data_IF_431588611977
#
_entry.id   IF_431588611977
#
_cell.length_a   1.000
_cell.length_b   1.000
_cell.length_c   1.000
_cell.angle_alpha   90.00
_cell.angle_beta   90.00
_cell.angle_gamma   90.00
#
_symmetry.space_group_name_H-M   'P 1'
#
loop_
_entity.id
_entity.type
_entity.pdbx_description
1 polymer ?
#
# COMPACT_ATOMS: atom_id res chain seq x y z
N UNK A 1 13.48 0.73 27.06
CA UNK A 1 13.95 -0.45 26.21
C UNK A 1 14.88 -1.02 25.83
N UNK A 2 15.09 -3.11 25.85
CA UNK A 2 16.57 -3.18 25.12
C UNK A 2 16.44 -3.09 23.90
N UNK A 3 17.98 -2.92 23.79
CA UNK A 3 18.52 -2.33 22.40
C UNK A 3 18.46 -2.85 21.12
N UNK A 4 17.40 -4.38 21.06
CA UNK A 4 17.47 -4.99 20.05
C UNK A 4 16.07 -4.92 19.72
N UNK A 5 15.18 -4.71 20.68
CA UNK A 5 13.80 -4.40 21.04
C UNK A 5 13.29 -3.09 20.01
N UNK A 6 14.59 -2.09 19.93
CA UNK A 6 14.38 -0.75 19.84
C UNK A 6 15.05 -0.48 18.32
N UNK A 7 15.94 -1.82 17.95
CA UNK A 7 16.51 -1.83 16.56
C UNK A 7 15.37 -2.56 15.68
N UNK A 8 14.48 -3.54 16.19
CA UNK A 8 13.76 -4.62 15.11
C UNK A 8 12.67 -3.41 15.18
N UNK A 9 12.06 -2.72 16.11
CA UNK A 9 10.88 -1.74 15.54
C UNK A 9 11.33 -0.35 14.93
N UNK A 10 12.44 0.06 14.79
CA UNK A 10 13.02 1.30 14.22
C UNK A 10 13.35 0.94 12.83
N UNK A 11 13.55 -0.45 12.56
CA UNK A 11 14.12 -1.35 11.18
C UNK A 11 12.54 -1.65 10.70
N UNK A 12 11.67 -2.28 11.35
CA UNK A 12 10.18 -2.32 10.69
C UNK A 12 9.59 -1.14 10.41
N UNK A 13 9.48 0.19 11.10
CA UNK A 13 9.03 1.60 10.63
C UNK A 13 9.83 2.12 9.67
N UNK A 14 11.06 1.58 9.11
CA UNK A 14 11.88 1.76 8.39
C UNK A 14 11.53 0.96 6.93
N UNK A 15 10.90 -0.15 7.03
CA UNK A 15 10.31 -0.63 5.88
C UNK A 15 9.12 -0.49 5.37
N UNK A 16 8.01 -0.18 6.50
CA UNK A 16 7.32 0.51 6.12
C UNK A 16 6.94 1.89 5.29
N UNK A 17 7.81 2.51 5.45
CA UNK A 17 8.03 4.03 4.73
C UNK A 17 8.71 4.15 3.43
N UNK A 18 9.79 2.48 3.74
CA UNK A 18 10.69 2.58 2.92
C UNK A 18 9.83 2.08 1.12
N UNK A 19 8.96 0.80 1.50
CA UNK A 19 8.06 0.15 0.80
C UNK A 19 7.29 1.34 0.14
N UNK A 20 6.26 2.01 0.31
CA UNK A 20 5.42 3.48 0.14
C UNK A 20 6.60 4.42 -0.85
N UNK A 21 7.43 4.80 -0.15
CA UNK A 21 8.86 5.98 -0.90
C UNK A 21 9.01 5.24 -2.04
N UNK A 22 9.13 3.89 -2.22
CA UNK A 22 10.05 3.41 -3.19
C UNK A 22 9.65 3.66 -4.91
N UNK A 23 8.21 3.25 -4.47
CA UNK A 23 7.24 3.33 -6.02
C UNK A 23 5.89 4.13 -5.98
N UNK A 24 5.38 5.11 -4.99
CA UNK A 24 4.44 5.82 -4.96
C UNK A 24 5.24 7.00 -5.66
N UNK A 25 6.03 7.46 -5.66
CA UNK A 25 6.75 8.86 -6.15
C UNK A 25 6.77 9.03 -7.78
N UNK A 26 7.18 7.52 -8.12
CA UNK A 26 7.24 7.26 -9.43
C UNK A 26 5.75 6.49 -10.41
N UNK A 27 5.19 6.49 -9.60
CA UNK A 27 3.85 5.97 -9.81
C UNK A 27 3.51 7.11 -11.16
N UNK A 28 3.13 8.12 -11.22
CA UNK A 28 3.29 9.29 -12.33
C UNK A 28 3.55 8.94 -13.49
N UNK A 29 5.39 8.79 -13.57
CA UNK A 29 6.32 8.67 -14.33
C UNK A 29 5.54 6.70 -15.27
N UNK A 30 5.54 6.04 -14.05
CA UNK A 30 5.30 4.62 -14.47
C UNK A 30 3.75 4.51 -15.04
N UNK A 31 2.71 5.06 -15.06
CA UNK A 31 1.37 5.31 -15.62
C UNK A 31 1.43 6.15 -16.49
N UNK A 32 2.28 7.18 -17.30
CA UNK A 32 2.43 7.89 -18.51
C UNK A 32 3.23 7.39 -19.36
N UNK A 33 4.32 6.46 -18.81
CA UNK A 33 5.55 6.15 -19.90
C UNK A 33 4.51 4.73 -19.94
N UNK A 34 4.80 3.52 -19.59
CA UNK A 34 4.34 2.27 -19.50
C UNK A 34 2.76 1.98 -20.08
N UNK A 35 1.82 2.67 -19.56
CA UNK A 35 0.47 2.65 -19.53
C UNK A 35 -0.66 4.04 -20.23
N UNK A 36 0.58 4.57 -20.83
CA UNK A 36 -0.06 5.84 -21.62
C UNK A 36 -1.64 6.27 -20.81
N UNK A 37 -1.42 6.64 -19.76
CA UNK A 37 -2.33 7.10 -18.68
C UNK A 37 -2.59 8.38 -19.11
N UNK A 38 -4.14 8.58 -18.80
CA UNK A 38 -4.14 10.40 -19.14
C UNK A 38 -4.30 11.19 -17.32
N UNK A 39 -4.10 12.21 -17.97
CA UNK A 39 -4.37 13.13 -16.70
C UNK A 39 -5.10 12.82 -15.15
N UNK A 40 -6.77 12.56 -16.14
CA UNK A 40 -7.39 12.08 -15.16
C UNK A 40 -7.34 10.54 -14.61
N UNK A 41 -6.44 9.44 -15.43
CA UNK A 41 -6.50 7.76 -15.09
C UNK A 41 -5.27 8.37 -13.88
N UNK A 42 -4.51 9.18 -14.10
CA UNK A 42 -3.10 9.72 -12.80
C UNK A 42 -3.93 10.45 -11.99
N UNK A 43 -4.71 11.37 -12.10
CA UNK A 43 -5.02 11.63 -10.68
C UNK A 43 -6.47 10.23 -9.86
N UNK A 44 -7.01 9.80 -10.53
CA UNK A 44 -7.98 8.76 -10.21
C UNK A 44 -6.70 7.78 -9.01
N UNK A 45 -5.55 7.32 -9.76
CA UNK A 45 -4.91 6.32 -9.17
C UNK A 45 -4.14 7.09 -7.98
N UNK A 46 -3.45 8.24 -8.25
CA UNK A 46 -3.31 8.92 -6.68
C UNK A 46 -4.21 9.18 -5.58
N UNK A 47 -5.49 9.44 -5.89
CA UNK A 47 -6.81 9.41 -5.29
C UNK A 47 -7.24 8.14 -4.64
N UNK A 48 -6.83 7.09 -4.87
CA UNK A 48 -6.86 5.97 -4.53
C UNK A 48 -6.13 5.53 -2.71
N UNK A 49 -5.38 6.36 -2.84
CA UNK A 49 -4.64 6.38 -1.81
C UNK A 49 -5.40 7.49 -0.88
N UNK A 50 -6.36 8.02 -0.96
CA UNK A 50 -7.61 9.09 -0.27
C UNK A 50 -8.18 7.80 0.62
N UNK A 51 -9.10 7.00 -1.01
CA UNK A 51 -10.08 6.04 -0.18
C UNK A 51 -10.03 4.81 0.76
N UNK A 52 -7.92 4.36 0.60
CA UNK A 52 -7.80 3.96 1.13
C UNK A 52 -8.07 4.12 2.57
N UNK A 53 -7.39 5.54 2.78
CA UNK A 53 -7.30 5.84 4.26
C UNK A 53 -8.65 6.33 4.80
N UNK A 54 -9.54 6.43 3.97
CA UNK A 54 -10.96 6.39 4.42
C UNK A 54 -11.41 5.18 4.89
N UNK A 55 -11.21 4.24 4.33
CA UNK A 55 -11.18 2.80 4.87
C UNK A 55 -10.47 2.07 5.80
N UNK A 56 -9.17 2.39 6.14
CA UNK A 56 -8.44 1.99 7.11
C UNK A 56 -8.77 1.62 7.95
N UNK A 57 -9.40 2.75 8.60
CA UNK A 57 -9.93 2.33 10.15
C UNK A 57 -11.30 1.41 10.40
N UNK A 58 -11.67 1.37 9.12
CA UNK A 58 -12.72 -0.33 9.49
C UNK A 58 -12.22 -1.11 9.24
N UNK A 59 -10.93 -1.44 8.54
CA UNK A 59 -10.21 -2.85 8.53
C UNK A 59 -9.68 -2.96 10.07
N UNK A 60 -8.68 -1.89 10.64
CA UNK A 60 -7.91 -2.42 11.42
C UNK A 60 -8.93 -2.11 12.86
N UNK A 61 -9.69 -0.88 13.02
CA UNK A 61 -10.22 -0.90 14.18
C UNK A 61 -11.50 -2.01 14.63
N UNK A 62 -11.75 -2.87 13.53
CA UNK A 62 -13.10 -3.05 13.83
C UNK A 62 -12.37 -4.87 13.70
N UNK A 63 -10.74 -5.03 13.34
CA UNK A 63 -11.12 -6.29 12.86
C UNK A 63 -9.32 -6.97 13.84
N UNK A 64 -8.71 -6.08 13.45
CA UNK A 64 -7.13 -6.37 14.20
C UNK A 64 -7.53 -5.95 15.88
N UNK A 65 -7.64 -5.12 16.41
CA UNK A 65 -7.27 -4.98 17.40
C UNK A 65 -7.94 -6.34 18.68
N UNK A 66 -8.95 -6.84 18.29
CA UNK A 66 -9.65 -7.69 19.19
C UNK A 66 -8.97 -9.16 18.97
N UNK A 67 -8.63 -9.05 17.97
CA UNK A 67 -8.38 -11.06 17.61
C UNK A 67 -6.80 -11.28 17.33
N UNK A 68 -5.81 -10.43 16.77
CA UNK A 68 -4.79 -10.66 16.05
C UNK A 68 -3.86 -9.47 16.58
N UNK A 69 -2.45 -10.17 16.87
CA UNK A 69 -1.41 -9.44 17.19
C UNK A 69 -0.87 -8.38 15.85
N UNK A 70 -0.92 -7.31 15.79
CA UNK A 70 -0.48 -5.87 14.91
C UNK A 70 0.56 -6.89 14.06
N UNK A 71 1.87 -7.23 14.98
CA UNK A 71 2.78 -7.62 13.58
C UNK A 71 2.61 -8.35 12.55
N UNK A 72 1.55 -9.34 13.02
CA UNK A 72 1.54 -10.18 12.00
C UNK A 72 0.12 -9.85 10.86
N UNK A 73 -0.58 -9.22 11.48
CA UNK A 73 -1.79 -8.40 10.51
C UNK A 73 -0.82 -7.57 9.71
N UNK A 74 0.16 -6.68 9.67
CA UNK A 74 1.14 -5.95 9.20
C UNK A 74 2.02 -6.88 8.42
N UNK A 75 2.40 -7.53 8.41
CA UNK A 75 3.49 -9.06 7.81
C UNK A 75 2.31 -9.34 6.60
N UNK A 76 1.26 -9.93 6.72
CA UNK A 76 0.06 -10.08 6.03
C UNK A 76 -0.30 -9.60 4.95
N UNK A 77 -0.83 -8.10 5.26
CA UNK A 77 -1.24 -7.08 4.59
C UNK A 77 0.25 -6.68 3.49
N UNK A 78 1.47 -6.46 3.83
CA UNK A 78 2.59 -6.45 3.11
C UNK A 78 2.81 -7.70 2.16
N UNK A 79 2.29 -9.15 2.01
CA UNK A 79 2.79 -10.14 1.87
C UNK A 79 1.71 -9.55 0.87
N UNK A 80 0.54 -9.56 1.05
CA UNK A 80 -1.23 -8.86 0.16
C UNK A 80 -0.57 -8.06 -0.72
N UNK A 81 0.51 -6.68 -0.17
CA UNK A 81 0.78 -5.49 -0.83
C UNK A 81 1.58 -6.28 -2.28
N UNK A 82 2.62 -7.26 -1.96
CA UNK A 82 3.46 -7.76 -2.80
C UNK A 82 2.70 -8.23 -4.50
N UNK A 83 2.01 -9.34 -3.78
CA UNK A 83 1.47 -9.70 -4.63
C UNK A 83 0.84 -8.69 -5.52
N UNK A 84 -0.20 -7.78 -5.30
CA UNK A 84 -0.60 -6.88 -5.46
C UNK A 84 0.18 -5.78 -6.48
N UNK A 85 1.34 -5.44 -6.38
CA UNK A 85 2.60 -4.59 -6.74
C UNK A 85 3.06 -5.69 -7.73
N UNK A 86 2.97 -7.19 -7.94
CA UNK A 86 3.19 -7.75 -8.91
C UNK A 86 2.05 -7.73 -9.92
N UNK A 87 1.19 -7.96 -9.79
CA UNK A 87 -0.19 -7.36 -10.63
C UNK A 87 -0.39 -6.34 -11.26
N UNK A 88 -0.17 -4.83 -10.76
CA UNK A 88 0.04 -3.64 -11.37
C UNK A 88 0.74 -4.08 -12.30
N UNK A 89 2.53 -4.46 -11.86
CA UNK A 89 3.64 -4.59 -12.86
C UNK A 89 3.36 -5.52 -14.34
N UNK A 90 2.17 -6.21 -14.53
CA UNK A 90 1.68 -6.73 -15.40
C UNK A 90 0.67 -6.58 -16.08
N UNK A 91 0.08 -5.53 -15.47
CA UNK A 91 -1.20 -4.89 -15.80
C UNK A 91 -0.59 -4.00 -17.46
N UNK A 92 -1.51 -4.48 -18.50
CA UNK A 92 -1.41 -4.18 -19.85
C UNK A 92 -2.11 -2.80 -20.47
N UNK A 93 -2.57 -1.89 -19.60
CA UNK A 93 -3.67 -0.73 -19.49
C UNK A 93 -3.79 -0.44 -18.03
N UNK A 94 -4.75 0.98 -18.27
CA UNK A 94 -5.50 1.32 -17.01
C UNK A 94 -6.19 0.78 -16.37
N UNK A 95 -7.07 0.25 -17.23
CA UNK A 95 -8.45 -0.59 -16.53
C UNK A 95 -8.34 -1.73 -15.62
N UNK A 96 -7.07 -2.27 -16.19
CA UNK A 96 -6.93 -3.52 -15.50
C UNK A 96 -5.85 -2.90 -14.14
N UNK A 97 -4.82 -2.17 -14.26
CA UNK A 97 -4.13 -1.71 -13.08
C UNK A 97 -4.93 -0.89 -12.27
N UNK A 98 -5.95 -0.56 -12.50
CA UNK A 98 -6.71 0.46 -11.72
C UNK A 98 -7.39 -0.15 -10.23
N UNK A 99 -8.04 -1.79 -10.42
CA UNK A 99 -8.80 -2.30 -9.45
C UNK A 99 -7.37 -2.95 -8.50
N UNK A 100 -6.08 -2.69 -8.85
CA UNK A 100 -4.94 -3.59 -8.29
C UNK A 100 -4.83 -2.74 -7.37
N UNK A 101 -3.95 -1.00 -8.04
CA UNK A 101 -3.48 -0.27 -7.22
C UNK A 101 -4.71 0.85 -6.12
N UNK A 102 -5.94 0.06 -6.16
CA UNK A 102 -7.20 0.43 -5.47
C UNK A 102 -6.77 -0.45 -4.13
N UNK A 103 -6.83 -1.62 -4.50
CA UNK A 103 -6.74 -2.84 -3.71
C UNK A 103 -5.88 -2.36 -2.51
N UNK A 104 -4.67 -2.17 -3.23
CA UNK A 104 -3.17 -1.69 -2.93
C UNK A 104 -3.37 -1.08 -1.73
N UNK A 105 -4.03 0.02 -1.82
CA UNK A 105 -4.39 1.46 -0.98
C UNK A 105 -4.71 0.94 0.26
N UNK A 106 -6.14 -0.02 0.05
CA UNK A 106 -7.27 -0.65 1.01
C UNK A 106 -6.35 -1.25 1.90
N UNK A 107 -5.36 -1.98 1.63
CA UNK A 107 -4.48 -2.93 1.99
C UNK A 107 -3.68 -2.08 3.02
N UNK A 108 -2.73 -1.02 2.33
CA UNK A 108 -1.83 -0.72 2.54
C UNK A 108 -1.98 0.66 3.84
N UNK A 109 -2.93 1.58 3.48
CA UNK A 109 -3.13 3.03 4.01
C UNK A 109 -3.78 2.17 5.87
N UNK A 110 -3.87 1.01 6.27
CA UNK A 110 -4.32 0.77 7.33
C UNK A 110 -2.89 0.66 8.20
N UNK A 111 -2.09 0.40 7.96
CA UNK A 111 -0.37 0.29 8.52
C UNK A 111 0.14 1.56 8.37
N UNK A 112 -0.31 2.55 8.35
CA UNK A 112 0.41 3.76 8.43
C UNK A 112 -0.63 4.81 9.12
N UNK A 113 -1.90 4.30 9.41
CA UNK A 113 -2.82 5.01 10.83
C UNK A 113 -2.88 4.97 11.84
#
# INVERSE_FOLDING_TARGET
MRSGVKFQLSFMMFLEFFIWGSWFVTLGTFLGTNLQATGAQTAAAFSSQSLGAIIAPFIIGLIADRYFNAERILGVLHLAGAALMFMMFNATDFSSFYPYVLAYMVLFMPTLA
#
